data_IF_673614984620
#
_entry.id   IF_673614984620
#
_cell.length_a   1.000
_cell.length_b   1.000
_cell.length_c   1.000
_cell.angle_alpha   90.00
_cell.angle_beta   90.00
_cell.angle_gamma   90.00
#
_symmetry.space_group_name_H-M   'P 1'
#
loop_
_entity.id
_entity.type
_entity.pdbx_description
1 polymer ?
#
# COMPACT_ATOMS: atom_id res chain seq x y z
N UNK A 1 -27.05 8.45 12.18
CA UNK A 1 -25.72 8.86 11.01
C UNK A 1 -26.98 9.27 9.51
N UNK A 2 -26.59 10.57 9.49
CA UNK A 2 -26.40 10.82 7.80
C UNK A 2 -25.77 10.61 6.94
N UNK A 3 -25.69 10.95 5.84
CA UNK A 3 -25.23 10.19 4.48
C UNK A 3 -24.34 11.61 3.65
N UNK A 4 -24.02 12.90 4.81
CA UNK A 4 -23.69 14.26 4.61
C UNK A 4 -22.03 13.87 4.71
N UNK A 5 -21.12 14.22 3.16
CA UNK A 5 -20.12 14.09 3.38
C UNK A 5 -19.47 15.03 4.50
N UNK A 6 -18.27 14.46 4.74
CA UNK A 6 -16.74 15.49 4.83
C UNK A 6 -16.08 16.58 3.84
N UNK A 7 -15.88 17.54 3.66
CA UNK A 7 -16.00 18.09 2.50
C UNK A 7 -14.30 18.68 2.96
N UNK A 8 -13.28 18.32 2.46
CA UNK A 8 -11.71 19.43 2.68
C UNK A 8 -11.69 19.75 1.12
N UNK A 9 -10.64 20.82 1.37
CA UNK A 9 -10.00 21.54 -0.07
C UNK A 9 -8.93 22.24 0.13
N UNK A 10 -8.15 21.36 -1.16
CA UNK A 10 -6.18 21.76 -1.32
C UNK A 10 -5.86 21.83 -2.42
N UNK A 11 -4.90 23.24 -2.39
CA UNK A 11 -4.83 23.67 -3.96
C UNK A 11 -3.56 22.16 -4.19
N UNK A 12 -3.58 21.50 -5.25
CA UNK A 12 -2.70 20.68 -5.93
C UNK A 12 -1.07 21.45 -5.95
N UNK A 13 -0.81 22.81 -5.44
CA UNK A 13 0.26 23.12 -5.06
C UNK A 13 -0.01 24.08 -4.40
N UNK A 14 0.44 24.28 -3.22
CA UNK A 14 0.78 25.30 -2.49
C UNK A 14 1.75 26.65 -2.80
N UNK A 15 3.06 25.99 -3.39
CA UNK A 15 3.86 26.92 -4.05
C UNK A 15 4.41 26.22 -5.49
N UNK A 16 5.24 27.17 -6.22
CA UNK A 16 5.98 26.63 -7.22
C UNK A 16 6.60 25.58 -6.94
N UNK A 17 7.27 25.32 -5.86
CA UNK A 17 8.25 24.18 -5.75
C UNK A 17 7.66 22.87 -5.11
N UNK A 18 6.32 22.57 -4.94
CA UNK A 18 5.35 21.93 -4.26
C UNK A 18 5.27 20.90 -5.96
N UNK A 19 5.37 19.68 -5.34
CA UNK A 19 4.80 18.93 -7.00
C UNK A 19 3.94 17.72 -5.85
N UNK A 20 2.58 17.37 -6.04
CA UNK A 20 2.25 16.63 -5.63
C UNK A 20 2.04 15.17 -6.71
N UNK A 21 2.55 14.28 -5.92
CA UNK A 21 2.98 12.93 -6.33
C UNK A 21 2.11 11.97 -6.46
N UNK A 22 1.46 11.43 -6.06
CA UNK A 22 0.57 10.89 -6.17
C UNK A 22 -0.47 11.25 -4.72
N UNK A 23 -2.15 11.01 -5.11
CA UNK A 23 -3.10 10.72 -3.78
C UNK A 23 -3.53 9.41 -4.32
N UNK A 24 -3.74 8.85 -2.70
CA UNK A 24 -3.94 7.01 -2.81
C UNK A 24 -5.86 7.58 -2.37
N UNK A 25 -6.49 6.92 -2.81
CA UNK A 25 -8.23 6.74 -2.41
C UNK A 25 -7.96 5.01 -2.44
N UNK A 26 -8.34 4.66 -1.25
CA UNK A 26 -8.60 3.23 -1.09
C UNK A 26 -9.82 3.38 0.11
N UNK A 27 -10.71 2.09 0.00
CA UNK A 27 -11.62 1.35 1.10
C UNK A 27 -10.66 1.10 2.38
N UNK A 28 -11.35 1.12 3.44
CA UNK A 28 -10.94 -0.04 5.16
C UNK A 28 -10.27 -1.42 5.02
N UNK A 29 -10.34 -2.24 3.49
CA UNK A 29 -9.95 -3.58 3.30
C UNK A 29 -8.45 -2.92 3.37
N UNK A 30 -7.79 -1.67 2.63
CA UNK A 30 -6.25 -1.62 2.62
C UNK A 30 -6.08 -0.90 3.65
N UNK A 31 -6.54 -0.06 4.25
CA UNK A 31 -5.67 1.06 5.79
C UNK A 31 -5.86 0.03 7.02
N UNK A 32 -6.93 -1.00 7.04
CA UNK A 32 -6.82 -1.94 8.00
C UNK A 32 -4.93 -2.32 8.26
N UNK A 33 -4.92 -2.94 7.13
CA UNK A 33 -3.38 -3.75 6.75
C UNK A 33 -2.04 -3.04 6.26
N UNK A 34 -2.00 -1.56 6.38
CA UNK A 34 -1.32 -0.98 5.84
C UNK A 34 -1.38 0.40 6.48
N UNK A 35 -0.14 1.00 6.70
CA UNK A 35 -0.26 2.32 7.11
C UNK A 35 -0.14 3.18 6.12
N UNK A 36 -0.27 4.35 6.46
CA UNK A 36 -0.16 5.14 5.53
C UNK A 36 1.03 5.74 4.88
N UNK A 37 2.13 5.65 5.97
CA UNK A 37 3.26 5.61 6.21
C UNK A 37 4.12 4.49 4.65
N UNK A 38 3.56 3.13 5.51
CA UNK A 38 3.99 1.83 4.31
C UNK A 38 3.88 2.12 2.91
N UNK A 39 2.62 2.72 2.82
CA UNK A 39 1.89 3.13 1.06
C UNK A 39 2.70 4.04 0.63
N UNK A 40 3.12 5.03 1.45
CA UNK A 40 3.71 6.05 0.56
C UNK A 40 5.49 5.51 0.50
N UNK A 41 5.77 5.04 1.55
CA UNK A 41 7.15 4.01 0.65
C UNK A 41 7.07 3.15 -0.13
N UNK A 42 6.08 2.20 -0.42
CA UNK A 42 5.93 1.14 -1.69
C UNK A 42 5.77 2.15 -2.46
N UNK A 43 5.18 3.22 -3.01
CA UNK A 43 4.68 4.03 -3.85
C UNK A 43 5.84 4.93 -4.34
N UNK A 44 6.95 4.68 -3.52
CA UNK A 44 8.18 5.76 -3.38
C UNK A 44 8.85 4.69 -4.30
N UNK A 45 8.66 3.52 -3.96
CA UNK A 45 9.68 2.59 -4.75
C UNK A 45 9.26 2.24 -6.05
N UNK A 46 7.99 1.65 -5.79
CA UNK A 46 7.59 1.58 -7.54
C UNK A 46 7.52 2.75 -8.08
N UNK A 47 7.10 4.51 -7.82
CA UNK A 47 7.51 5.14 -8.84
C UNK A 47 9.13 5.48 -9.08
N UNK A 48 9.60 4.67 -8.69
CA UNK A 48 11.42 5.45 -8.75
C UNK A 48 11.76 3.64 -9.68
N UNK A 49 11.37 2.40 -9.55
CA UNK A 49 11.47 1.78 -10.58
C UNK A 49 10.24 0.93 -10.35
N UNK A 50 9.48 0.63 -11.79
CA UNK A 50 7.87 -0.34 -11.58
C UNK A 50 8.44 -1.41 -11.35
N UNK A 51 9.77 -2.16 -11.48
CA UNK A 51 10.21 -3.50 -11.72
C UNK A 51 11.95 -3.57 -11.14
N UNK A 52 11.76 -3.94 -10.43
CA UNK A 52 13.05 -4.36 -9.25
C UNK A 52 13.62 -5.53 -8.27
N UNK A 53 14.09 -6.18 -8.25
CA UNK A 53 14.38 -7.08 -7.43
C UNK A 53 13.83 -7.09 -5.83
N UNK A 54 13.21 -7.57 -5.13
CA UNK A 54 12.86 -7.26 -4.08
C UNK A 54 13.40 -6.76 -2.87
N UNK A 55 12.41 -6.08 -2.19
CA UNK A 55 13.11 -4.62 -1.10
C UNK A 55 12.52 -5.11 0.03
N UNK A 56 13.20 -5.75 0.98
CA UNK A 56 12.79 -6.16 2.30
C UNK A 56 12.17 -4.74 2.82
N UNK A 57 10.48 -4.70 3.13
CA UNK A 57 10.34 -3.47 3.60
C UNK A 57 10.76 -2.69 4.82
N UNK A 58 11.81 -3.19 5.50
CA UNK A 58 12.57 -3.20 6.79
C UNK A 58 13.47 -2.10 6.43
N UNK A 59 13.53 -2.05 4.56
CA UNK A 59 15.03 -1.60 4.09
C UNK A 59 14.21 -0.26 3.23
N UNK A 60 12.77 0.10 2.55
CA UNK A 60 12.17 0.74 2.47
C UNK A 60 12.49 1.98 2.89
N UNK A 61 12.51 2.55 4.42
CA UNK A 61 12.58 3.82 4.49
C UNK A 61 14.06 4.06 4.63
N UNK A 62 15.26 3.39 4.81
CA UNK A 62 16.66 3.32 4.03
C UNK A 62 16.55 4.24 2.27
N UNK A 63 16.23 3.39 1.44
CA UNK A 63 16.05 3.64 0.14
C UNK A 63 15.25 4.83 0.17
N UNK A 64 14.34 5.16 0.53
CA UNK A 64 13.58 6.24 0.75
C UNK A 64 12.85 6.90 2.03
N UNK A 65 14.00 7.77 2.58
CA UNK A 65 13.78 8.41 3.56
C UNK A 65 12.87 9.87 3.42
N UNK A 66 11.75 9.16 4.16
CA UNK A 66 10.53 10.28 3.75
C UNK A 66 10.09 10.82 5.39
N UNK A 67 9.98 9.78 6.37
CA UNK A 67 10.43 9.71 7.77
C UNK A 67 11.36 9.37 8.55
N UNK A 68 10.99 9.78 9.41
CA UNK A 68 12.05 9.06 10.73
C UNK A 68 11.61 7.42 11.10
N UNK A 69 12.62 6.77 11.18
CA UNK A 69 12.63 5.25 11.13
C UNK A 69 11.82 5.49 12.35
N UNK A 70 10.78 4.70 12.36
CA UNK A 70 9.70 4.32 13.54
C UNK A 70 10.11 2.99 14.20
N UNK A 71 9.15 2.58 14.70
CA UNK A 71 9.30 1.50 15.47
C UNK A 71 9.75 0.18 13.76
N UNK A 72 10.64 -1.04 14.54
CA UNK A 72 10.74 -1.71 13.81
C UNK A 72 9.37 -2.86 13.45
N UNK A 73 8.92 -2.42 12.25
CA UNK A 73 7.86 -3.67 11.42
C UNK A 73 8.08 -4.60 11.27
N UNK A 74 7.67 -6.07 11.60
CA UNK A 74 8.15 -7.13 11.01
C UNK A 74 7.04 -7.32 10.07
N UNK A 75 7.85 -6.87 8.71
CA UNK A 75 6.79 -7.88 7.61
C UNK A 75 7.74 -8.01 6.29
N UNK A 76 8.16 -9.06 5.62
CA UNK A 76 9.10 -9.18 4.55
C UNK A 76 8.56 -8.36 3.08
N UNK A 77 9.70 -8.85 2.59
CA UNK A 77 10.14 -8.26 1.47
C UNK A 77 9.29 -8.21 0.40
N UNK A 78 9.00 -6.93 -0.04
CA UNK A 78 8.56 -6.32 -1.58
C UNK A 78 9.35 -7.46 -2.84
N UNK A 79 8.09 -8.47 -2.46
CA UNK A 79 8.39 -9.47 -3.52
C UNK A 79 7.27 -8.93 -4.84
N UNK A 80 7.78 -8.86 -5.86
CA UNK A 80 7.16 -8.55 -7.05
C UNK A 80 6.90 -7.52 -7.95
N UNK A 81 7.27 -7.33 -9.34
CA UNK A 81 6.99 -6.00 -9.98
C UNK A 81 5.71 -5.53 -10.91
N UNK A 82 4.81 -5.05 -9.57
CA UNK A 82 3.17 -4.70 -10.47
C UNK A 82 3.62 -3.60 -11.33
N UNK A 83 3.46 -3.87 -12.67
CA UNK A 83 3.31 -2.45 -13.64
C UNK A 83 2.05 -1.49 -12.86
N UNK A 84 1.16 -1.71 -12.45
CA UNK A 84 0.32 -0.84 -12.08
C UNK A 84 0.72 -0.59 -10.31
N UNK A 85 0.27 0.66 -9.56
CA UNK A 85 0.77 0.93 -8.65
C UNK A 85 -0.74 0.40 -7.75
N UNK A 86 -1.92 0.81 -8.01
CA UNK A 86 -2.91 0.17 -6.95
C UNK A 86 -2.66 -1.29 -6.57
N UNK A 87 -2.65 -1.98 -8.10
CA UNK A 87 -1.84 -3.25 -7.66
C UNK A 87 -1.32 -4.41 -7.30
N UNK A 88 0.11 -2.91 -7.09
CA UNK A 88 0.87 -3.36 -6.14
C UNK A 88 0.95 -3.28 -4.41
N UNK A 89 -0.26 -2.05 -4.20
CA UNK A 89 -0.71 -1.93 -3.00
C UNK A 89 -1.60 -2.56 -2.72
N UNK A 90 -2.71 -3.27 -3.40
CA UNK A 90 -3.53 -4.12 -2.79
C UNK A 90 -2.35 -5.32 -2.93
N UNK A 91 -1.45 -6.26 -3.45
CA UNK A 91 -0.96 -7.15 -3.11
C UNK A 91 0.08 -7.23 -1.88
N UNK A 92 0.38 -5.82 -1.50
CA UNK A 92 0.98 -5.83 -0.53
C UNK A 92 0.23 -5.40 0.87
N UNK A 93 -1.06 -5.39 1.09
CA UNK A 93 -2.09 -5.54 2.02
C UNK A 93 -2.69 -6.43 1.82
N UNK A 94 -2.61 -7.79 1.10
CA UNK A 94 -2.59 -9.11 1.29
C UNK A 94 -2.34 -9.81 2.94
N UNK A 95 -2.86 -10.42 3.66
CA UNK A 95 -1.96 -11.06 4.91
C UNK A 95 -1.17 -12.25 4.25
N UNK A 96 -0.11 -12.73 5.35
CA UNK A 96 0.99 -13.47 4.82
C UNK A 96 2.07 -12.63 4.25
N UNK A 97 2.05 -11.40 4.73
CA UNK A 97 3.40 -10.77 4.96
C UNK A 97 4.37 -10.93 3.64
N UNK A 98 3.39 -10.55 2.41
CA UNK A 98 4.26 -11.33 0.94
C UNK A 98 4.68 -12.64 0.25
N UNK A 99 4.68 -13.38 1.36
CA UNK A 99 4.83 -14.87 1.59
C UNK A 99 3.70 -15.18 0.34
N UNK A 100 4.37 -15.58 -0.96
CA UNK A 100 4.07 -15.91 -2.13
C UNK A 100 2.58 -17.15 -2.25
N UNK A 101 3.75 -18.28 -1.30
CA UNK A 101 2.14 -19.32 -0.78
C UNK A 101 0.86 -18.83 -0.10
N UNK A 102 1.41 -18.30 0.82
CA UNK A 102 0.17 -17.72 1.85
C UNK A 102 -0.97 -16.83 0.79
N UNK A 103 -0.58 -15.68 -0.01
CA UNK A 103 -0.98 -15.15 -0.94
C UNK A 103 -1.80 -15.89 -1.88
N UNK A 104 -1.15 -17.33 -2.50
CA UNK A 104 -1.66 -17.94 -3.15
C UNK A 104 -2.79 -19.17 -2.97
N UNK A 105 -2.49 -19.16 -1.28
CA UNK A 105 -3.48 -19.86 -0.38
C UNK A 105 -4.96 -18.82 -0.44
N UNK A 106 -4.69 -17.87 0.35
CA UNK A 106 -5.42 -17.02 0.22
C UNK A 106 -6.54 -16.37 -0.87
N UNK A 107 -5.72 -16.42 -1.90
CA UNK A 107 -6.61 -15.98 -3.56
C UNK A 107 -7.45 -17.21 -3.34
N UNK A 108 -6.75 -18.54 -3.40
CA UNK A 108 -7.71 -19.60 -3.70
C UNK A 108 -9.20 -19.71 -3.26
N UNK A 109 -9.21 -19.33 -1.98
CA UNK A 109 -10.32 -19.42 -1.17
C UNK A 109 -11.49 -18.78 -1.77
N UNK A 110 -12.70 -19.08 -1.90
CA UNK A 110 -13.82 -19.07 -2.46
C UNK A 110 -15.28 -18.60 -1.84
N UNK A 111 -16.14 -17.83 -1.80
CA UNK A 111 -17.74 -17.91 -1.00
C UNK A 111 -16.87 -17.34 0.19
N UNK A 112 -17.90 -17.80 1.09
CA UNK A 112 -17.48 -17.21 2.34
C UNK A 112 -16.54 -17.02 3.43
N UNK A 113 -15.28 -18.14 2.88
CA UNK A 113 -14.06 -18.41 3.39
C UNK A 113 -13.03 -17.01 2.54
N UNK A 114 -13.48 -16.54 1.49
CA UNK A 114 -12.82 -15.31 1.14
C UNK A 114 -13.03 -14.21 1.87
N UNK A 115 -14.07 -13.92 2.61
CA UNK A 115 -14.23 -12.70 3.53
C UNK A 115 -14.00 -13.06 4.71
N UNK A 116 -14.12 -14.51 5.90
CA UNK A 116 -12.85 -14.21 6.54
C UNK A 116 -11.31 -14.02 6.50
N UNK A 117 -10.92 -14.38 5.80
CA UNK A 117 -9.82 -13.60 5.56
C UNK A 117 -9.17 -12.47 4.69
N UNK A 118 -10.13 -11.54 4.32
CA UNK A 118 -10.08 -10.30 3.79
C UNK A 118 -11.30 -9.70 3.65
N UNK A 119 -11.21 -8.63 3.34
CA UNK A 119 -12.49 -7.57 3.25
C UNK A 119 -12.34 -6.96 1.58
N UNK A 120 -13.09 -6.35 1.24
CA UNK A 120 -13.31 -5.90 -0.16
C UNK A 120 -12.44 -4.85 -0.37
N UNK A 121 -11.39 -4.86 -0.84
CA UNK A 121 -10.45 -3.75 -1.23
C UNK A 121 -10.18 -3.11 -2.38
N UNK A 122 -10.22 -1.60 -2.45
CA UNK A 122 -9.97 -1.44 -3.65
C UNK A 122 -9.29 0.17 -3.54
N UNK A 123 -8.69 0.56 -4.62
CA UNK A 123 -7.57 1.28 -4.51
C UNK A 123 -7.65 2.21 -5.80
N UNK A 124 -7.10 3.51 -6.19
CA UNK A 124 -7.19 4.38 -6.69
C UNK A 124 -6.15 5.56 -6.51
#
# INVERSE_FOLDING_TARGET
>A
MDAEPEITIRKLRENDHERLKFVVIATDGLWDKLSSEEVILLLSAHSARPIHPPIPKENLPSHFPQFEPGNIRPYPAEDLPDKNAAAHLIRNGLDGDGDEKVQEMILSLGGGAARSVRDDTSVM
#
